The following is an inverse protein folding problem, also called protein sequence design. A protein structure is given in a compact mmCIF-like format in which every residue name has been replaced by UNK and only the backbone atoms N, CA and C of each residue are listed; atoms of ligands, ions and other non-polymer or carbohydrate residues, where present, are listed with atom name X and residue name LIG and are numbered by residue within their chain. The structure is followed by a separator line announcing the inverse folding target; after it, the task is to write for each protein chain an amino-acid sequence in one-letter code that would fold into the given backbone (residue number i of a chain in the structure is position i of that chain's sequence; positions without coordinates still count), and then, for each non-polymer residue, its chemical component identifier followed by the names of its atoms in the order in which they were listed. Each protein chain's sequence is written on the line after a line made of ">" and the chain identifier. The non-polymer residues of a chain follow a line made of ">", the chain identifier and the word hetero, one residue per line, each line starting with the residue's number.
data_IF_979724021752
#
_entry.id   IF_979724021752
#
_cell.length_a   1.000
_cell.length_b   1.000
_cell.length_c   1.000
_cell.angle_alpha   90.00
_cell.angle_beta   90.00
_cell.angle_gamma   90.00
#
_symmetry.space_group_name_H-M   'P 1'
#
loop_
_entity.id
_entity.type
_entity.pdbx_description
1 polymer ?
#
# COMPACT_ATOMS: atom_id res chain seq x y z
N UNK A 1 -3.26 12.09 -4.13
CA UNK A 1 -3.13 11.23 -4.79
C UNK A 1 -3.63 10.05 -4.80
N UNK A 2 -3.86 9.66 -6.54
CA UNK A 2 -4.80 8.01 -5.91
C UNK A 2 -3.65 7.24 -6.55
N UNK A 3 -4.23 6.12 -6.34
CA UNK A 3 -3.03 4.94 -6.93
C UNK A 3 -3.98 3.94 -7.18
N UNK A 4 -4.22 3.47 -8.14
CA UNK A 4 -5.30 2.24 -8.72
C UNK A 4 -6.69 2.01 -8.12
N UNK A 5 -7.42 4.13 -8.11
CA UNK A 5 -8.34 4.18 -7.59
C UNK A 5 -8.70 4.38 -6.02
N UNK A 6 -7.04 3.84 -5.37
CA UNK A 6 -7.25 4.25 -4.10
C UNK A 6 -7.03 5.64 -3.61
N UNK A 7 -7.31 6.39 -2.75
CA UNK A 7 -6.59 7.70 -2.16
C UNK A 7 -5.47 7.35 -1.29
N UNK A 8 -4.86 8.05 -1.22
CA UNK A 8 -2.71 8.11 -0.74
C UNK A 8 -2.79 9.07 -0.01
N UNK A 9 -3.79 10.04 0.35
CA UNK A 9 -3.53 11.41 0.43
C UNK A 9 -3.24 11.01 2.45
N UNK A 10 -3.89 10.04 2.93
CA UNK A 10 -3.18 9.94 4.46
C UNK A 10 -1.87 9.05 4.26
N UNK A 11 -1.19 8.97 3.35
CA UNK A 11 0.52 8.94 3.47
C UNK A 11 1.40 10.28 3.53
N UNK A 12 2.77 9.47 4.21
CA UNK A 12 3.78 10.72 3.25
C UNK A 12 3.97 10.79 2.19
N UNK A 13 4.62 11.40 1.83
CA UNK A 13 4.70 11.22 0.56
C UNK A 13 5.65 10.84 -0.25
N UNK A 14 6.54 10.07 0.58
CA UNK A 14 7.45 8.87 0.40
C UNK A 14 7.13 7.62 0.77
N UNK A 15 6.01 7.36 1.27
CA UNK A 15 5.06 6.29 1.06
C UNK A 15 4.22 6.33 -0.12
N UNK A 16 3.51 7.40 -0.48
CA UNK A 16 3.20 7.54 -1.79
C UNK A 16 3.82 7.07 -3.31
N UNK A 17 4.98 7.61 -3.09
CA UNK A 17 6.24 7.48 -4.25
C UNK A 17 6.31 5.60 -4.05
N UNK A 18 6.16 5.23 -3.25
CA UNK A 18 6.90 3.89 -3.45
C UNK A 18 5.66 2.99 -3.45
N UNK A 19 4.41 3.42 -2.96
CA UNK A 19 2.86 2.59 -3.39
C UNK A 19 2.87 2.67 -4.91
N UNK A 20 2.90 3.96 -5.06
CA UNK A 20 2.99 3.89 -6.62
C UNK A 20 4.15 2.80 -7.54
N UNK A 21 4.80 3.28 -7.37
CA UNK A 21 5.83 2.14 -7.93
C UNK A 21 5.25 0.67 -7.43
N UNK A 22 5.15 0.26 -6.55
CA UNK A 22 4.55 -1.14 -6.18
C UNK A 22 3.04 -1.46 -7.21
N UNK A 23 2.24 -0.58 -7.33
CA UNK A 23 1.06 -0.43 -7.86
C UNK A 23 1.34 -1.32 -9.30
N UNK A 24 2.28 -1.46 -9.87
CA UNK A 24 2.49 -1.95 -10.85
C UNK A 24 2.07 -3.40 -10.78
N UNK A 25 2.49 -4.00 -9.80
CA UNK A 25 2.77 -4.98 -9.66
C UNK A 25 2.25 -6.15 -8.77
N UNK A 26 1.13 -5.07 -8.37
CA UNK A 26 0.02 -5.77 -7.23
C UNK A 26 -1.19 -5.60 -7.56
N UNK A 27 -2.14 -6.38 -7.29
CA UNK A 27 -3.84 -6.00 -7.39
C UNK A 27 -4.77 -4.51 -6.10
N UNK A 28 -5.62 -3.92 -6.88
CA UNK A 28 -5.75 -3.17 -6.07
C UNK A 28 -6.10 -3.64 -4.31
N UNK A 29 -6.83 -5.16 -4.06
CA UNK A 29 -7.03 -5.48 -3.23
C UNK A 29 -5.43 -5.18 -2.28
N UNK A 30 -4.72 -5.85 -2.91
CA UNK A 30 -3.33 -5.89 -2.17
C UNK A 30 -3.14 -4.81 -1.63
N UNK A 31 -2.89 -3.53 -2.71
CA UNK A 31 -2.76 -2.05 -2.05
C UNK A 31 -3.59 -1.59 -1.22
N UNK A 32 -5.04 -2.09 -1.33
CA UNK A 32 -5.72 -1.51 -0.53
C UNK A 32 -5.26 -1.81 0.94
N UNK A 33 -4.77 -3.51 1.35
CA UNK A 33 -4.48 -3.48 2.61
C UNK A 33 -3.23 -2.93 3.25
N UNK A 34 -2.16 -2.74 2.02
CA UNK A 34 -0.57 -1.93 2.48
C UNK A 34 -1.25 -0.68 3.06
N UNK A 35 -2.32 -0.16 2.39
CA UNK A 35 -3.02 1.07 2.82
C UNK A 35 -3.48 1.27 4.41
N UNK A 36 -4.13 0.22 4.28
CA UNK A 36 -4.70 -0.22 5.81
C UNK A 36 -3.74 0.07 6.48
N UNK A 37 -3.28 -1.08 6.56
CA UNK A 37 -1.37 -1.56 7.63
C UNK A 37 -1.07 -0.19 7.96
N UNK A 38 -0.86 0.70 6.62
CA UNK A 38 -0.11 1.95 6.99
C UNK A 38 -0.65 2.90 7.90
N UNK A 39 -1.75 3.35 7.78
CA UNK A 39 -2.76 3.90 8.20
C UNK A 39 -2.95 3.34 10.12
N UNK A 40 -2.75 2.20 10.37
CA UNK A 40 -2.65 1.73 11.39
C UNK A 40 -1.30 1.91 12.40
N UNK A 41 -0.46 2.63 11.32
CA UNK A 41 1.01 2.87 11.74
C UNK A 41 2.17 1.83 11.65
N UNK A 42 2.01 0.93 10.79
CA UNK A 42 2.44 0.31 10.09
C UNK A 42 3.58 0.88 8.80
N UNK A 43 4.90 0.27 9.29
CA UNK A 43 6.19 0.74 8.25
C UNK A 43 5.48 0.09 6.61
N UNK A 44 6.33 0.69 5.96
CA UNK A 44 5.77 0.36 4.71
C UNK A 44 5.90 -1.51 4.36
N UNK A 45 7.67 -1.48 4.69
CA UNK A 45 8.22 -2.62 4.77
C UNK A 45 6.89 -3.88 5.03
N UNK A 46 6.59 -3.80 6.41
CA UNK A 46 6.05 -4.63 7.61
C UNK A 46 4.34 -4.86 6.82
N UNK A 47 4.22 -3.49 6.03
CA UNK A 47 2.51 -3.18 5.45
C UNK A 47 2.89 -4.19 4.44
N UNK A 48 3.90 -4.39 3.54
CA UNK A 48 4.02 -5.12 2.32
C UNK A 48 4.16 -6.61 2.85
N UNK A 49 4.54 -6.61 3.90
CA UNK A 49 5.06 -8.62 4.16
C UNK A 49 3.74 -9.05 4.76
N UNK A 50 2.71 -7.87 5.60
CA UNK A 50 1.64 -8.62 5.98
C UNK A 50 1.11 -8.77 4.71
N UNK A 51 0.74 -7.97 3.52
CA UNK A 51 -0.16 -8.17 2.05
C UNK A 51 0.31 -9.05 1.59
N UNK A 52 1.76 -9.59 1.47
CA UNK A 52 1.56 -10.67 0.69
C UNK A 52 1.56 -12.27 1.29
N UNK A 53 1.79 -11.95 2.91
CA UNK A 53 1.03 -13.00 3.65
C UNK A 53 -0.02 -13.47 3.23
N UNK A 54 -1.41 -12.18 3.39
CA UNK A 54 -2.49 -12.60 3.46
C UNK A 54 -3.25 -12.14 2.36
N UNK A 55 -3.16 -11.30 1.19
CA UNK A 55 -3.91 -11.49 0.39
C UNK A 55 -2.90 -12.13 -1.10
N UNK A 56 -1.39 -12.41 -0.60
CA UNK A 56 -1.13 -12.89 -1.86
C UNK A 56 -0.25 -12.33 -2.93
N UNK A 57 -1.16 -11.30 -3.21
CA UNK A 57 -1.00 -10.60 -4.72
C UNK A 57 -1.31 -8.75 -4.73
#
# INVERSE_FOLDING_TARGET
>A
MRVKGIDMSSLTKRQQDSMKKHSQHHTKKHMQYMLNSMKRGATFTKAHKNAQKNVGK
#
